data_IF_482764958617
#
_entry.id   IF_482764958617
#
_cell.length_a   1.000
_cell.length_b   1.000
_cell.length_c   1.000
_cell.angle_alpha   90.00
_cell.angle_beta   90.00
_cell.angle_gamma   90.00
#
_symmetry.space_group_name_H-M   'P 1'
#
loop_
_entity.id
_entity.type
_entity.pdbx_description
1 polymer ?
#
# COMPACT_ATOMS: atom_id res chain seq x y z
N UNK A 1 -11.80 12.68 -23.87
CA UNK A 1 -11.64 12.16 -22.51
C UNK A 1 -10.16 10.96 -22.35
N UNK A 2 -9.61 11.91 -21.43
CA UNK A 2 -8.41 11.36 -21.15
C UNK A 2 -8.49 10.44 -20.52
N UNK A 3 -8.03 8.99 -20.69
CA UNK A 3 -8.38 7.43 -19.98
C UNK A 3 -6.48 7.41 -18.97
N UNK A 4 -6.64 7.52 -17.65
CA UNK A 4 -5.38 7.50 -17.01
C UNK A 4 -5.03 6.23 -17.56
N UNK A 5 -3.29 6.40 -17.93
CA UNK A 5 -2.51 5.74 -18.37
C UNK A 5 -2.12 4.54 -17.84
N UNK A 6 -2.11 3.51 -18.47
CA UNK A 6 -1.79 1.47 -17.98
C UNK A 6 -0.13 1.77 -17.42
N UNK A 7 0.60 2.59 -17.32
CA UNK A 7 2.07 2.33 -16.85
C UNK A 7 1.95 2.40 -14.80
N UNK A 8 0.71 2.88 -14.95
CA UNK A 8 0.85 3.19 -13.29
C UNK A 8 -0.09 2.34 -12.53
N UNK A 9 -0.48 1.49 -13.08
CA UNK A 9 -1.14 0.18 -12.67
C UNK A 9 -0.24 -1.36 -12.70
N UNK A 10 0.93 -1.07 -13.43
CA UNK A 10 2.32 -2.29 -13.46
C UNK A 10 2.80 -1.67 -12.71
N UNK A 11 3.47 -0.84 -12.04
CA UNK A 11 4.68 -0.26 -10.86
C UNK A 11 4.05 -0.29 -10.11
N UNK A 12 2.33 -0.49 -9.37
CA UNK A 12 2.26 -0.88 -8.29
C UNK A 12 1.62 -2.60 -8.09
N UNK A 13 1.80 -3.29 -8.77
CA UNK A 13 1.65 -4.69 -8.71
C UNK A 13 3.16 -5.25 -8.75
N UNK A 14 4.05 -4.29 -9.62
CA UNK A 14 5.36 -4.84 -9.40
C UNK A 14 6.18 -4.41 -8.22
N UNK A 15 5.86 -3.63 -7.33
CA UNK A 15 5.93 -3.41 -6.03
C UNK A 15 5.87 -4.67 -4.96
N UNK A 16 4.48 -4.52 -5.18
CA UNK A 16 3.50 -5.48 -3.89
C UNK A 16 4.31 -6.90 -4.31
N UNK A 17 4.08 -7.21 -5.89
CA UNK A 17 4.91 -8.64 -6.08
C UNK A 17 6.68 -8.47 -5.55
N UNK A 18 7.37 -7.63 -5.71
CA UNK A 18 8.70 -7.47 -5.07
C UNK A 18 8.86 -7.77 -3.65
N UNK A 19 7.80 -7.02 -3.14
CA UNK A 19 7.84 -7.48 -1.51
C UNK A 19 7.53 -8.86 -1.26
N UNK A 20 6.98 -9.28 -1.89
CA UNK A 20 6.31 -10.58 -1.70
C UNK A 20 7.60 -11.88 -2.33
N UNK A 21 8.75 -11.20 -3.30
CA UNK A 21 9.72 -12.24 -3.27
C UNK A 21 11.09 -11.80 -2.81
N UNK A 22 11.37 -10.54 -2.60
CA UNK A 22 12.44 -11.01 -0.93
C UNK A 22 11.66 -11.33 0.20
N UNK A 23 10.90 -11.67 0.17
CA UNK A 23 10.20 -12.31 1.40
C UNK A 23 10.39 -13.84 1.36
N UNK A 24 9.92 -14.41 -0.20
CA UNK A 24 9.93 -15.55 -0.42
C UNK A 24 11.67 -16.27 -0.36
N UNK A 25 12.79 -15.21 -0.55
CA UNK A 25 13.93 -15.59 -0.65
C UNK A 25 14.78 -15.89 1.20
N UNK A 26 13.97 -15.98 2.01
CA UNK A 26 14.21 -15.76 3.40
C UNK A 26 13.22 -16.41 4.29
N UNK A 27 12.86 -17.80 4.12
CA UNK A 27 11.21 -18.54 4.37
C UNK A 27 11.60 -18.49 5.61
N UNK A 28 12.84 -18.97 6.58
CA UNK A 28 13.35 -18.82 7.88
C UNK A 28 12.42 -17.71 8.87
N UNK A 29 12.92 -16.55 8.02
CA UNK A 29 12.56 -15.25 8.57
C UNK A 29 11.38 -14.54 8.47
N UNK A 30 10.45 -14.94 7.52
CA UNK A 30 9.59 -14.27 6.49
C UNK A 30 8.78 -13.78 7.94
N UNK A 31 8.21 -14.39 9.01
CA UNK A 31 7.45 -13.87 10.45
C UNK A 31 8.07 -12.16 11.07
N UNK A 32 9.61 -12.47 11.07
CA UNK A 32 9.75 -11.45 11.56
C UNK A 32 10.20 -10.45 10.86
N UNK A 33 10.47 -10.30 9.45
CA UNK A 33 10.56 -9.46 8.43
C UNK A 33 9.36 -8.81 8.32
N UNK A 34 7.79 -9.12 8.25
CA UNK A 34 6.72 -8.47 8.25
C UNK A 34 6.16 -7.96 9.61
N UNK A 35 6.65 -8.89 10.37
CA UNK A 35 6.24 -8.10 11.59
C UNK A 35 6.93 -6.91 11.57
N UNK A 36 8.12 -7.29 11.87
CA UNK A 36 9.19 -5.78 12.19
C UNK A 36 8.82 -4.53 10.54
N UNK A 37 8.32 -4.84 9.61
CA UNK A 37 7.54 -4.20 8.40
C UNK A 37 6.12 -3.58 9.48
N UNK A 38 5.15 -4.71 9.41
CA UNK A 38 4.08 -3.82 10.18
C UNK A 38 4.44 -2.86 11.11
N UNK A 39 5.12 -3.38 12.17
CA UNK A 39 5.45 -2.94 13.25
C UNK A 39 5.86 -1.12 13.16
N UNK A 40 6.87 -0.90 12.16
CA UNK A 40 7.39 0.17 11.61
C UNK A 40 6.00 1.08 11.13
N UNK A 41 5.03 0.33 10.30
CA UNK A 41 4.25 0.99 9.62
C UNK A 41 2.92 1.71 10.51
N UNK A 42 3.12 1.39 11.62
CA UNK A 42 2.35 1.23 13.13
C UNK A 42 2.76 2.23 14.16
N UNK A 43 4.37 2.40 13.62
CA UNK A 43 5.13 3.33 14.03
C UNK A 43 4.99 5.07 13.49
N UNK A 44 5.18 4.66 12.63
CA UNK A 44 4.96 5.17 11.26
C UNK A 44 3.81 6.29 11.32
N UNK A 45 2.18 5.17 11.69
CA UNK A 45 1.02 6.12 11.65
C UNK A 45 0.74 6.93 13.54
N UNK A 46 1.53 6.56 13.95
CA UNK A 46 1.46 6.82 15.82
C UNK A 46 2.31 8.30 15.30
N UNK A 47 3.73 8.12 14.99
CA UNK A 47 4.33 9.66 14.68
C UNK A 47 3.95 10.37 14.11
N UNK A 48 3.60 10.34 12.45
CA UNK A 48 3.31 10.92 11.55
C UNK A 48 2.40 12.40 11.83
N UNK A 49 1.24 12.10 12.30
CA UNK A 49 0.34 13.10 13.12
C UNK A 49 1.21 14.22 13.98
N UNK A 50 1.39 13.41 15.05
CA UNK A 50 2.16 14.26 16.32
C UNK A 50 3.40 15.08 15.30
N UNK A 51 4.20 14.50 14.63
CA UNK A 51 5.42 15.57 14.25
C UNK A 51 5.02 16.00 13.24
N UNK A 52 3.43 15.93 12.48
CA UNK A 52 3.48 16.81 11.67
C UNK A 52 2.58 17.69 12.21
N UNK A 53 1.66 17.63 13.12
CA UNK A 53 0.82 19.02 14.15
C UNK A 53 1.87 19.40 14.85
N UNK A 54 3.29 19.07 14.98
CA UNK A 54 4.05 19.78 15.77
C UNK A 54 4.59 20.81 14.76
N UNK A 55 5.34 20.22 13.68
CA UNK A 55 5.67 21.39 12.85
C UNK A 55 4.83 22.24 12.05
N UNK A 56 3.11 21.99 12.20
CA UNK A 56 2.39 22.68 11.64
C UNK A 56 1.78 24.11 12.58
N UNK A 57 2.13 23.93 14.04
CA UNK A 57 2.25 25.03 15.10
C UNK A 57 3.12 25.97 14.89
N UNK A 58 4.39 25.79 14.42
CA UNK A 58 5.49 26.49 14.86
C UNK A 58 6.06 27.61 13.67
N UNK A 59 5.14 27.14 12.44
CA UNK A 59 5.66 27.81 10.71
C UNK A 59 4.22 27.69 9.94
N UNK A 60 2.78 27.58 10.51
CA UNK A 60 1.64 27.47 9.58
C UNK A 60 1.60 25.92 8.96
N UNK A 61 0.49 25.57 8.24
CA UNK A 61 0.13 24.97 7.21
C UNK A 61 0.92 24.18 5.94
N UNK A 62 1.55 25.09 5.63
CA UNK A 62 2.73 24.80 4.51
C UNK A 62 3.51 23.91 5.32
N UNK A 63 4.61 24.22 6.26
CA UNK A 63 5.66 23.39 6.58
C UNK A 63 5.87 21.72 6.69
N UNK A 64 4.76 21.06 7.15
CA UNK A 64 4.20 19.87 7.17
C UNK A 64 4.56 19.39 5.58
N UNK A 65 3.65 20.08 5.00
CA UNK A 65 3.37 19.40 3.48
C UNK A 65 5.09 19.38 3.11
N UNK A 66 5.59 20.81 3.02
CA UNK A 66 7.43 20.79 2.67
C UNK A 66 8.08 19.41 3.09
N UNK A 67 8.19 19.48 4.32
CA UNK A 67 9.13 18.40 5.57
C UNK A 67 8.62 17.25 4.68
N UNK A 68 7.10 16.65 4.61
CA UNK A 68 6.69 15.41 4.04
C UNK A 68 7.63 15.15 2.51
N UNK A 69 7.32 16.09 1.74
CA UNK A 69 7.78 16.00 0.07
C UNK A 69 9.03 15.92 0.03
N UNK A 70 10.01 16.66 1.34
CA UNK A 70 11.53 16.59 1.17
C UNK A 70 12.08 15.37 1.81
N UNK A 71 11.27 14.59 2.96
CA UNK A 71 11.42 13.46 3.23
C UNK A 71 11.40 12.32 2.14
N UNK A 72 10.17 12.78 1.51
CA UNK A 72 10.18 11.55 0.33
C UNK A 72 11.22 11.94 -0.73
N UNK A 73 11.60 12.83 -1.31
CA UNK A 73 12.49 13.38 -2.40
C UNK A 73 14.19 12.48 -1.75
N UNK A 74 14.43 12.58 -0.61
CA UNK A 74 15.63 12.05 0.12
C UNK A 74 15.56 10.92 0.54
N UNK A 75 14.22 10.23 0.31
CA UNK A 75 14.29 8.67 0.79
C UNK A 75 14.43 7.71 -0.78
N UNK A 76 14.40 8.84 -2.04
CA UNK A 76 13.98 7.92 -2.95
C UNK A 76 15.73 7.93 -3.32
N UNK A 77 16.37 8.94 -3.16
CA UNK A 77 18.40 7.99 -3.69
C UNK A 77 18.59 7.03 -2.76
N UNK A 78 17.81 7.08 -1.74
CA UNK A 78 18.26 6.01 -0.31
C UNK A 78 17.71 4.64 -0.91
N UNK A 79 16.44 4.59 -1.46
CA UNK A 79 16.10 3.60 -1.74
C UNK A 79 16.72 3.41 -2.49
N UNK A 80 17.09 3.83 -3.80
CA UNK A 80 17.99 3.10 -5.01
C UNK A 80 18.77 2.80 -4.93
N UNK A 81 19.44 3.24 -3.97
CA UNK A 81 21.64 3.14 -3.45
C UNK A 81 21.07 1.72 -2.40
N UNK A 82 20.15 1.77 -1.85
CA UNK A 82 20.39 0.56 -1.08
C UNK A 82 19.69 -0.64 -1.45
N UNK A 83 18.85 -0.53 -2.67
CA UNK A 83 18.51 -1.72 -3.45
C UNK A 83 19.17 -1.54 -5.03
N UNK A 84 19.81 -2.59 -5.28
CA UNK A 84 20.20 -3.13 -6.35
C UNK A 84 19.10 -3.84 -6.80
N UNK A 85 18.86 -3.50 -8.15
CA UNK A 85 17.69 -3.78 -8.84
C UNK A 85 18.38 -5.42 -8.81
N UNK A 86 17.32 -6.59 -8.59
CA UNK A 86 17.82 -7.55 -8.40
C UNK A 86 16.89 -7.92 -9.44
N UNK A 87 16.18 -7.65 -10.34
CA UNK A 87 16.00 -8.54 -11.81
C UNK A 87 15.70 -7.45 -13.04
N UNK A 88 16.58 -7.73 -14.16
CA UNK A 88 16.71 -7.06 -15.15
C UNK A 88 14.91 -6.41 -15.49
N UNK A 89 14.71 -5.81 -16.67
CA UNK A 89 13.37 -5.57 -17.06
C UNK A 89 13.29 -6.99 -17.74
N UNK A 90 11.98 -7.51 -17.89
CA UNK A 90 11.59 -7.98 -19.57
C UNK A 90 11.55 -7.21 -20.26
N UNK A 91 12.41 -6.43 -21.01
CA UNK A 91 12.20 -5.84 -21.93
C UNK A 91 12.08 -6.74 -23.14
N UNK A 92 10.67 -6.39 -23.25
CA UNK A 92 9.54 -6.84 -24.29
C UNK A 92 7.94 -7.63 -23.65
N UNK A 93 7.70 -7.24 -23.44
CA UNK A 93 6.38 -7.50 -22.79
C UNK A 93 5.66 -6.30 -23.38
N UNK A 94 5.47 -6.08 -24.82
CA UNK A 94 4.61 -4.98 -25.70
C UNK A 94 3.32 -5.62 -25.65
N UNK A 95 2.34 -4.47 -24.98
CA UNK A 95 1.15 -4.70 -25.15
C UNK A 95 0.15 -5.82 -25.88
N UNK A 96 1.27 -6.02 -27.31
CA UNK A 96 0.64 -6.62 -28.06
C UNK A 96 0.31 -8.06 -27.90
N UNK A 97 1.04 -8.35 -27.23
CA UNK A 97 1.39 -10.29 -26.87
C UNK A 97 0.40 -10.25 -25.35
N UNK A 98 -0.17 -9.13 -24.43
CA UNK A 98 -0.81 -9.34 -23.79
C UNK A 98 -2.06 -9.53 -23.93
N UNK A 99 -2.63 -10.89 -24.33
CA UNK A 99 -3.68 -11.59 -24.49
C UNK A 99 -4.87 -11.72 -23.17
N UNK A 100 -5.28 -10.34 -23.05
CA UNK A 100 -6.09 -10.10 -21.99
C UNK A 100 -7.10 -11.32 -21.82
N UNK A 101 -8.00 -11.21 -23.11
CA UNK A 101 -8.59 -13.26 -22.53
C UNK A 101 -8.10 -14.43 -21.98
N UNK A 102 -7.17 -14.88 -22.10
CA UNK A 102 -6.77 -15.98 -21.10
C UNK A 102 -6.55 -15.33 -19.83
N UNK A 103 -5.76 -14.47 -19.67
CA UNK A 103 -5.17 -13.53 -18.42
C UNK A 103 -6.76 -13.40 -17.55
N UNK A 104 -7.52 -12.85 -18.16
CA UNK A 104 -8.63 -12.09 -17.23
C UNK A 104 -9.43 -13.63 -17.47
N UNK A 105 -9.37 -15.00 -17.69
CA UNK A 105 -9.88 -16.27 -17.39
C UNK A 105 -9.05 -16.81 -16.49
N UNK A 106 -7.87 -16.46 -16.44
CA UNK A 106 -6.79 -17.24 -15.84
C UNK A 106 -7.24 -16.78 -14.35
N UNK A 107 -7.38 -14.89 -14.10
CA UNK A 107 -7.99 -14.14 -13.11
C UNK A 107 -9.15 -14.62 -12.52
N UNK A 108 -9.98 -14.43 -13.41
CA UNK A 108 -11.36 -14.90 -13.00
C UNK A 108 -11.68 -16.31 -12.43
N UNK A 109 -10.97 -17.49 -12.76
CA UNK A 109 -10.73 -18.39 -12.44
C UNK A 109 -9.97 -18.96 -10.77
N UNK A 110 -8.83 -18.16 -10.96
CA UNK A 110 -8.24 -18.09 -9.38
C UNK A 110 -9.12 -17.49 -8.47
N UNK A 111 -10.15 -16.04 -8.88
CA UNK A 111 -10.78 -15.30 -7.72
C UNK A 111 -12.05 -16.30 -7.73
N UNK A 112 -12.60 -16.90 -8.27
CA UNK A 112 -13.63 -18.02 -7.93
C UNK A 112 -13.10 -19.42 -7.13
N UNK A 113 -12.41 -19.53 -7.16
CA UNK A 113 -11.17 -20.61 -6.17
C UNK A 113 -10.98 -20.33 -5.19
N UNK A 114 -10.57 -18.68 -5.44
CA UNK A 114 -10.45 -17.52 -3.82
C UNK A 114 -11.70 -17.48 -2.78
N UNK A 115 -12.75 -17.70 -3.66
CA UNK A 115 -14.18 -17.37 -2.88
C UNK A 115 -14.29 -18.53 -2.15
N UNK A 116 -14.13 -19.64 -3.06
CA UNK A 116 -14.40 -20.60 -2.52
C UNK A 116 -13.75 -21.55 -1.18
N UNK A 117 -13.02 -21.13 -0.92
CA UNK A 117 -12.42 -21.38 0.53
C UNK A 117 -13.03 -20.49 1.67
N UNK A 118 -13.28 -21.49 2.29
CA UNK A 118 -14.27 -20.65 3.38
C UNK A 118 -13.06 -19.84 4.63
N UNK A 119 -12.02 -19.88 4.41
CA UNK A 119 -10.97 -19.32 5.43
C UNK A 119 -11.18 -18.38 4.63
N UNK A 120 -10.25 -18.00 3.50
CA UNK A 120 -10.42 -16.84 2.78
C UNK A 120 -11.62 -15.85 3.25
N UNK A 121 -12.79 -16.46 2.44
CA UNK A 121 -13.81 -15.70 2.15
C UNK A 121 -14.07 -15.10 4.11
N UNK A 122 -13.69 -16.01 5.16
CA UNK A 122 -14.14 -15.49 6.36
C UNK A 122 -12.77 -14.34 6.51
N UNK A 123 -11.59 -14.91 6.37
CA UNK A 123 -10.96 -13.41 6.55
C UNK A 123 -11.06 -11.83 5.63
N UNK A 124 -11.91 -11.72 4.65
CA UNK A 124 -12.21 -10.38 3.31
C UNK A 124 -13.09 -10.35 4.59
N UNK A 125 -14.05 -11.41 5.08
CA UNK A 125 -15.53 -10.68 5.41
C UNK A 125 -14.98 -9.86 7.15
N UNK A 126 -14.23 -10.51 7.71
CA UNK A 126 -13.41 -10.01 9.07
C UNK A 126 -12.80 -8.40 8.49
N UNK A 127 -11.95 -8.78 7.42
CA UNK A 127 -11.27 -7.08 7.04
C UNK A 127 -12.44 -6.05 6.67
N UNK A 128 -13.45 -6.79 5.74
CA UNK A 128 -14.76 -5.46 5.39
C UNK A 128 -15.46 -5.22 6.87
N UNK A 129 -15.41 -5.87 7.59
CA UNK A 129 -16.03 -5.47 8.59
C UNK A 129 -15.08 -4.59 9.58
N UNK A 130 -13.98 -4.85 9.51
CA UNK A 130 -12.96 -4.04 9.99
C UNK A 130 -13.02 -2.34 9.31
N UNK A 131 -12.84 -2.39 8.23
CA UNK A 131 -12.99 -0.96 7.81
C UNK A 131 -14.16 -0.70 7.66
N UNK A 132 -15.28 -0.89 7.57
CA UNK A 132 -16.25 -0.07 7.64
C UNK A 132 -16.63 0.41 9.12
N UNK A 133 -16.34 -0.51 10.29
CA UNK A 133 -15.99 -0.18 11.87
C UNK A 133 -15.34 1.56 11.50
N UNK A 134 -13.94 1.16 11.10
CA UNK A 134 -13.46 2.26 11.11
C UNK A 134 -13.78 3.63 10.46
N UNK A 135 -14.22 3.32 9.62
CA UNK A 135 -14.95 4.56 8.83
C UNK A 135 -16.69 4.82 9.47
N UNK A 136 -17.29 4.85 9.71
CA UNK A 136 -18.43 4.60 10.94
C UNK A 136 -17.36 5.42 11.62
N UNK A 137 -16.18 5.33 12.77
CA UNK A 137 -15.85 5.67 13.91
C UNK A 137 -15.16 7.32 13.10
N UNK A 138 -14.46 7.72 11.64
CA UNK A 138 -14.36 9.02 11.43
C UNK A 138 -15.69 10.14 10.79
N UNK A 139 -16.86 9.45 10.59
CA UNK A 139 -18.01 9.99 10.51
C UNK A 139 -18.79 10.63 11.39
N UNK A 140 -18.20 9.40 12.71
CA UNK A 140 -19.72 9.88 14.06
C UNK A 140 -18.30 11.02 15.13
N UNK A 141 -17.27 10.68 15.00
CA UNK A 141 -16.59 11.83 15.78
C UNK A 141 -16.63 13.26 15.64
N UNK A 142 -16.54 13.76 14.21
CA UNK A 142 -17.28 15.10 13.82
C UNK A 142 -18.54 15.60 14.18
N UNK A 143 -19.28 14.29 13.80
CA UNK A 143 -20.79 14.95 13.99
C UNK A 143 -21.40 15.16 15.53
N UNK A 144 -20.43 14.02 16.41
CA UNK A 144 -20.52 14.15 17.59
C UNK A 144 -20.20 15.34 18.22
N UNK A 145 -18.63 16.07 17.64
CA UNK A 145 -18.18 17.12 18.37
C UNK A 145 -18.96 18.19 17.75
N UNK A 146 -19.62 18.13 16.49
CA UNK A 146 -20.52 19.64 16.38
C UNK A 146 -21.71 19.73 17.04
N UNK A 147 -22.38 18.38 17.27
CA UNK A 147 -23.51 18.50 18.45
C UNK A 147 -23.17 18.68 20.01
N UNK A 148 -22.15 19.06 19.94
CA UNK A 148 -21.23 19.12 21.78
C UNK A 148 -20.90 20.62 21.73
N UNK A 149 -20.25 21.23 21.22
CA UNK A 149 -19.98 22.88 20.84
C UNK A 149 -20.47 23.92 19.67
#
# INVERSE_FOLDING_TARGET
SPSPSPTLTLTLTLTHRYAMDVVSRFPNHRGVILGATNAAGSLAWVLGPVLGGWMAERGGHALPFVAVGAGLVCMAPIVHMLLPETMPPKAGATLGALQLRPLLNETYGSFSILLQDRTLCSLLLMQGALFTGWSATLAVVPLYAAATW
#
